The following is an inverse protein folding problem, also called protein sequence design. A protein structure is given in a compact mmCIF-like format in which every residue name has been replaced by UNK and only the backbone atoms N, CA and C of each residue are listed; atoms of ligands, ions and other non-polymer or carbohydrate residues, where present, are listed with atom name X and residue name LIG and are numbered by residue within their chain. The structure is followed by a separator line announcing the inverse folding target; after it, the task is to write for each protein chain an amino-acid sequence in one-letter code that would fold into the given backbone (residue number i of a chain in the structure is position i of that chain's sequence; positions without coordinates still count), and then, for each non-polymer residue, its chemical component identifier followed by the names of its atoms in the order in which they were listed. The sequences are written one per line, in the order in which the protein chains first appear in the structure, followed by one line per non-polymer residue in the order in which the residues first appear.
data_IF_013868509471
#
_entry.id   IF_013868509471
#
_cell.length_a   1.000
_cell.length_b   1.000
_cell.length_c   1.000
_cell.angle_alpha   90.00
_cell.angle_beta   90.00
_cell.angle_gamma   90.00
#
_symmetry.space_group_name_H-M   'P 1'
#
loop_
_entity.id
_entity.type
_entity.pdbx_description
1 polymer ?
#
# COMPACT_ATOMS: atom_id res chain seq x y z
N UNK A 1 -6.41 14.71 20.59
CA UNK A 1 -6.98 14.63 19.21
C UNK A 1 -7.51 14.09 18.51
N UNK A 2 -9.36 14.23 18.53
CA UNK A 2 -10.13 13.10 17.33
C UNK A 2 -10.47 13.34 16.33
N UNK A 3 -9.19 13.08 15.74
CA UNK A 3 -9.35 13.43 13.73
C UNK A 3 -10.61 12.57 13.86
N UNK A 4 -11.93 12.49 13.24
CA UNK A 4 -12.82 11.55 12.79
C UNK A 4 -12.38 10.76 11.82
N UNK A 5 -11.79 9.31 12.15
CA UNK A 5 -10.89 9.04 11.42
C UNK A 5 -11.14 8.24 10.31
N UNK A 6 -12.26 8.09 9.58
CA UNK A 6 -12.59 7.53 8.79
C UNK A 6 -12.63 8.61 7.83
N UNK A 7 -12.25 9.77 7.12
CA UNK A 7 -12.29 9.79 5.70
C UNK A 7 -10.41 9.97 5.23
N UNK A 8 -10.17 9.86 6.20
CA UNK A 8 -8.35 9.87 6.30
C UNK A 8 -7.82 8.57 5.63
N UNK A 9 -8.78 7.45 6.63
CA UNK A 9 -8.15 6.03 5.79
C UNK A 9 -9.19 5.65 4.65
N UNK A 10 -10.19 6.59 4.52
CA UNK A 10 -11.26 5.89 3.48
C UNK A 10 -10.23 6.47 2.04
N UNK A 11 -9.08 7.43 1.72
CA UNK A 11 -8.38 8.08 1.00
C UNK A 11 -6.97 6.92 1.35
N UNK A 12 -6.49 6.40 2.72
CA UNK A 12 -5.70 5.38 2.20
C UNK A 12 -6.23 4.25 1.63
N UNK A 13 -7.50 3.73 2.26
CA UNK A 13 -8.28 2.57 1.37
C UNK A 13 -8.10 2.57 -0.21
N UNK A 14 -8.23 3.79 -0.48
CA UNK A 14 -8.66 4.33 -1.62
C UNK A 14 -7.42 4.14 -3.09
N UNK A 15 -6.56 4.54 -1.76
CA UNK A 15 -4.63 4.35 -2.52
C UNK A 15 -4.33 3.18 -2.80
N UNK A 16 -5.00 2.04 -2.15
CA UNK A 16 -4.95 0.61 -2.23
C UNK A 16 -5.66 -0.22 -3.15
N UNK A 17 -6.43 0.50 -3.02
CA UNK A 17 -7.23 -0.16 -4.45
C UNK A 17 -7.02 0.14 -5.85
N UNK A 18 -6.40 1.80 -5.41
CA UNK A 18 -6.61 1.88 -7.38
C UNK A 18 -4.98 1.80 -7.03
N UNK A 19 -3.93 0.84 -6.47
CA UNK A 19 -2.83 0.48 -6.76
C UNK A 19 -2.94 0.30 -8.02
N UNK A 20 -1.32 0.95 -8.60
CA UNK A 20 -1.47 0.44 -10.39
C UNK A 20 -1.93 1.26 -11.21
N UNK A 21 -2.97 1.95 -10.86
CA UNK A 21 -3.69 3.12 -11.84
C UNK A 21 -3.50 4.46 -11.65
N UNK A 22 -2.02 4.66 -10.37
CA UNK A 22 -2.17 6.03 -10.21
C UNK A 22 -0.14 5.94 -10.07
N UNK A 23 -0.26 7.19 -10.81
CA UNK A 23 1.55 7.57 -10.59
C UNK A 23 2.08 7.01 -9.22
N UNK A 24 1.48 7.02 -8.19
CA UNK A 24 2.00 6.21 -6.90
C UNK A 24 0.55 5.98 -6.28
N UNK A 25 1.08 4.76 -5.79
CA UNK A 25 -0.06 4.15 -4.82
C UNK A 25 0.57 3.46 -3.75
N UNK A 26 -0.04 3.08 -2.47
CA UNK A 26 -0.04 2.28 -1.08
C UNK A 26 0.26 0.28 -1.66
N UNK A 27 0.93 0.27 -1.64
CA UNK A 27 1.22 -1.49 -1.76
C UNK A 27 1.54 -2.25 0.02
N UNK A 28 0.91 -3.18 -0.13
CA UNK A 28 1.23 -4.67 0.85
C UNK A 28 2.04 -5.37 -0.11
N UNK A 29 3.14 -5.15 1.05
CA UNK A 29 4.15 -6.67 0.65
C UNK A 29 4.57 -6.89 1.98
N UNK A 30 5.08 -8.61 1.88
CA UNK A 30 5.48 -9.19 2.99
C UNK A 30 7.18 -9.22 2.79
N UNK A 31 7.41 -9.04 3.89
CA UNK A 31 8.97 -9.81 4.07
C UNK A 31 9.01 -10.96 4.71
N UNK A 32 9.31 -11.90 3.44
CA UNK A 32 9.68 -13.29 3.52
C UNK A 32 10.08 -13.94 4.95
N UNK A 33 11.63 -13.24 5.59
CA UNK A 33 12.46 -14.07 6.14
C UNK A 33 11.35 -13.98 7.63
N UNK A 34 10.60 -12.85 8.07
CA UNK A 34 9.55 -12.81 9.13
C UNK A 34 8.35 -13.11 9.35
N UNK A 35 7.59 -13.15 8.35
CA UNK A 35 6.24 -13.68 7.78
C UNK A 35 5.52 -12.38 7.75
N UNK A 36 5.82 -11.08 7.92
CA UNK A 36 5.90 -9.91 8.14
C UNK A 36 5.22 -9.20 7.11
N UNK A 37 3.56 -8.43 7.31
CA UNK A 37 3.31 -7.17 6.05
C UNK A 37 3.86 -5.84 6.46
N UNK A 38 4.09 -5.17 5.19
CA UNK A 38 4.21 -3.73 5.56
C UNK A 38 3.36 -2.96 4.44
N UNK A 39 3.57 -1.93 4.84
CA UNK A 39 2.75 -0.97 3.30
C UNK A 39 3.80 -0.09 3.10
N UNK A 40 3.95 -0.13 1.71
CA UNK A 40 5.09 0.66 0.81
C UNK A 40 4.42 1.71 -0.34
N UNK A 41 5.07 3.19 -0.14
CA UNK A 41 4.70 3.92 -1.27
C UNK A 41 5.38 3.55 -2.27
N UNK A 42 4.63 3.13 -3.33
CA UNK A 42 5.33 2.78 -4.49
C UNK A 42 5.10 4.12 -5.23
N UNK A 43 6.13 4.40 -6.36
CA UNK A 43 5.83 5.59 -7.18
C UNK A 43 6.39 4.89 -8.48
N UNK A 44 6.04 5.43 -9.93
CA UNK A 44 6.02 4.73 -11.23
C UNK A 44 5.90 6.37 -11.47
N UNK A 45 6.98 6.00 -12.84
CA UNK A 45 7.01 6.81 -14.16
C UNK A 45 5.67 6.70 -15.11
N UNK A 46 5.29 5.66 -15.42
CA UNK A 46 3.73 5.06 -15.97
C UNK A 46 2.86 3.83 -15.57
N UNK A 47 2.00 4.12 -16.08
CA UNK A 47 0.92 3.34 -15.01
C UNK A 47 1.05 1.76 -15.53
N UNK A 48 0.38 0.78 -15.04
CA UNK A 48 0.92 -0.81 -14.98
C UNK A 48 0.55 -1.36 -16.58
N UNK A 49 -0.86 -0.57 -17.02
CA UNK A 49 -1.10 -0.80 -18.39
C UNK A 49 -0.26 -0.73 -19.73
N UNK A 50 1.35 0.13 -19.33
CA UNK A 50 1.28 0.90 -20.80
C UNK A 50 2.97 -0.56 -20.72
N UNK A 51 2.73 -0.56 -22.27
CA UNK A 51 3.46 -1.46 -22.72
C UNK A 51 5.10 -0.96 -23.84
N UNK A 52 5.17 0.00 -23.42
CA UNK A 52 6.31 0.59 -24.48
C UNK A 52 7.00 1.38 -23.29
N UNK A 53 8.67 1.24 -23.47
CA UNK A 53 9.43 1.88 -22.75
C UNK A 53 9.93 1.12 -21.68
N UNK A 54 10.77 2.23 -20.56
CA UNK A 54 11.23 1.68 -19.68
C UNK A 54 10.14 1.67 -18.55
N UNK A 55 9.62 1.49 -17.12
CA UNK A 55 9.39 1.22 -16.50
C UNK A 55 10.15 1.79 -15.10
N UNK A 56 10.55 2.60 -14.64
CA UNK A 56 11.29 3.28 -13.07
C UNK A 56 10.15 2.95 -12.11
N UNK A 57 10.39 2.19 -11.06
CA UNK A 57 9.76 1.68 -9.70
C UNK A 57 10.54 2.35 -8.43
N UNK A 58 10.21 3.00 -7.53
CA UNK A 58 10.69 3.54 -6.54
C UNK A 58 9.59 2.84 -5.18
N UNK A 59 10.45 2.69 -4.76
CA UNK A 59 9.10 2.23 -3.44
C UNK A 59 10.12 2.29 -1.64
N UNK A 60 9.29 2.99 -0.95
CA UNK A 60 9.13 3.16 0.45
C UNK A 60 8.40 2.75 1.34
N UNK A 61 9.01 2.15 2.22
CA UNK A 61 8.41 1.24 3.18
C UNK A 61 7.58 3.00 4.22
N UNK A 62 7.04 2.63 4.82
CA UNK A 62 5.97 3.46 5.18
C UNK A 62 5.26 3.34 6.65
N UNK A 63 5.94 3.67 8.19
CA UNK A 63 5.58 3.22 9.10
C UNK A 63 4.05 3.64 9.70
N UNK A 64 3.80 4.78 9.26
CA UNK A 64 2.49 5.21 9.77
C UNK A 64 1.50 5.72 8.81
N UNK A 65 0.43 5.93 8.99
CA UNK A 65 -0.87 6.35 7.96
C UNK A 65 0.04 8.31 7.30
N UNK A 66 -0.32 8.53 6.88
CA UNK A 66 0.32 10.02 6.34
C UNK A 66 -0.47 10.84 6.35
N UNK A 67 -2.00 10.45 6.59
CA UNK A 67 -3.15 11.03 6.84
C UNK A 67 -3.23 11.69 8.38
N UNK A 68 -3.36 9.95 8.69
CA UNK A 68 -4.33 10.09 10.16
C UNK A 68 -2.97 9.82 11.04
N UNK A 69 -1.59 9.15 11.08
CA UNK A 69 -0.79 8.92 12.13
C UNK A 69 -0.82 7.75 12.52
N UNK A 70 -2.18 7.10 12.21
CA UNK A 70 -2.29 5.28 13.00
C UNK A 70 -0.70 4.50 12.34
N UNK A 71 -0.56 4.02 13.25
CA UNK A 71 0.70 2.92 13.04
C UNK A 71 -0.12 1.58 12.26
N UNK A 72 0.82 1.39 10.83
CA UNK A 72 0.27 0.71 10.29
C UNK A 72 0.42 -0.63 10.87
N UNK A 73 1.44 -1.13 11.12
CA UNK A 73 1.67 -2.06 11.86
C UNK A 73 0.26 -3.05 12.43
N UNK A 74 -0.21 -1.79 13.78
CA UNK A 74 -1.23 -2.53 14.55
C UNK A 74 -2.49 -2.34 13.35
N UNK A 75 -2.66 -1.88 12.33
CA UNK A 75 -3.90 -2.28 11.55
C UNK A 75 -3.39 -3.33 10.57
N UNK A 76 -2.36 -4.34 10.87
CA UNK A 76 -2.34 -5.35 10.21
C UNK A 76 -2.34 -6.11 11.12
N UNK A 77 -2.14 -5.91 12.55
CA UNK A 77 -2.26 -7.04 13.31
C UNK A 77 -3.87 -7.01 13.80
N UNK A 78 -4.40 -5.99 13.71
CA UNK A 78 -5.84 -5.81 13.62
C UNK A 78 -7.11 -6.44 12.73
N UNK A 79 -6.48 -6.49 11.39
CA UNK A 79 -7.14 -6.90 10.01
C UNK A 79 -6.48 -8.04 9.61
N UNK A 80 -5.67 -9.10 9.84
CA UNK A 80 -4.70 -9.80 9.35
C UNK A 80 -4.87 -10.73 8.23
N UNK A 81 -6.52 -10.87 8.41
CA UNK A 81 -7.23 -11.88 7.43
C UNK A 81 -7.49 -10.96 6.14
N UNK A 82 -8.04 -9.77 6.18
CA UNK A 82 -8.24 -9.03 5.13
C UNK A 82 -6.80 -8.31 4.78
N UNK A 83 -5.97 -8.26 5.27
CA UNK A 83 -4.48 -7.51 4.48
C UNK A 83 -4.12 -8.63 4.29
N UNK A 84 -3.90 -10.28 4.23
CA UNK A 84 -3.54 -10.89 3.71
C UNK A 84 -4.31 -11.60 2.19
N UNK A 85 -5.37 -11.14 2.48
CA UNK A 85 -6.47 -10.89 0.63
C UNK A 85 -6.01 -10.19 -0.13
N UNK A 86 -5.58 -9.01 0.33
CA UNK A 86 -5.21 -7.91 -0.53
C UNK A 86 -3.81 -7.57 -0.88
N UNK A 87 -2.83 -8.49 -0.49
CA UNK A 87 -1.77 -9.03 -0.43
C UNK A 87 -1.81 -9.91 -1.55
N UNK A 88 -2.26 -10.74 -1.39
CA UNK A 88 -2.87 -11.67 -2.53
C UNK A 88 -3.63 -10.99 -4.06
N UNK A 89 -4.03 -10.10 -3.82
CA UNK A 89 -5.21 -9.73 -5.11
C UNK A 89 -3.49 -8.67 -5.63
N UNK A 90 -3.24 -7.81 -4.88
CA UNK A 90 -2.23 -7.27 -5.75
C UNK A 90 -0.73 -7.77 -5.34
N UNK A 91 -0.41 -8.68 -5.35
CA UNK A 91 1.17 -9.13 -5.16
C UNK A 91 1.80 -9.65 -6.35
N UNK A 92 1.22 -8.94 -7.98
CA UNK A 92 1.65 -9.04 -9.17
C UNK A 92 2.13 -7.43 -9.00
N UNK A 93 1.64 -6.33 -8.37
CA UNK A 93 2.06 -5.14 -8.44
C UNK A 93 3.58 -4.47 -7.91
N UNK A 94 3.65 -5.63 -6.90
CA UNK A 94 4.69 -5.54 -5.59
C UNK A 94 5.90 -6.21 -7.11
N UNK A 95 6.96 -5.82 -7.29
CA UNK A 95 8.04 -5.77 -8.18
C UNK A 95 9.49 -5.74 -7.61
#
# INVERSE_FOLDING_TARGET
MNINCKTCCDIFLEMLNEAGHKGFSILLTEYQAEHKYYFVLQSRNRDVGDITGNTSVIQKAIKYCPWCGTELAKVIDLNGEEISKLFEINKHLVV
#
